data_IF_139131226333
#
_entry.id   IF_139131226333
#
_cell.length_a   1.000
_cell.length_b   1.000
_cell.length_c   1.000
_cell.angle_alpha   90.00
_cell.angle_beta   90.00
_cell.angle_gamma   90.00
#
_symmetry.space_group_name_H-M   'P 1'
#
loop_
_entity.id
_entity.type
_entity.pdbx_description
1 polymer ?
#
# COMPACT_ATOMS: atom_id res chain seq x y z
N UNK A 1 -12.36 -76.96 11.02
CA UNK A 1 -13.62 -77.05 9.79
C UNK A 1 -13.20 -75.76 9.32
N UNK A 2 -12.43 -75.46 7.93
CA UNK A 2 -12.78 -74.35 7.61
C UNK A 2 -13.65 -75.23 6.25
N UNK A 3 -13.83 -74.38 5.21
CA UNK A 3 -14.37 -72.72 4.53
C UNK A 3 -15.39 -72.41 4.09
N UNK A 4 -16.18 -71.47 3.85
CA UNK A 4 -16.64 -71.02 2.47
C UNK A 4 -16.08 -69.85 1.79
N UNK A 5 -15.75 -69.65 0.98
CA UNK A 5 -14.95 -68.19 0.28
C UNK A 5 -15.55 -68.63 -0.99
N UNK A 6 -16.11 -67.79 -1.69
CA UNK A 6 -16.04 -67.82 -3.47
C UNK A 6 -16.19 -66.03 -3.65
N UNK A 7 -15.14 -65.29 -4.01
CA UNK A 7 -14.82 -64.64 -5.10
C UNK A 7 -16.07 -64.84 -6.31
N UNK A 8 -15.63 -63.52 -7.46
CA UNK A 8 -16.09 -62.87 -8.34
C UNK A 8 -16.98 -61.83 -8.17
N UNK A 9 -16.22 -60.56 -8.78
CA UNK A 9 -15.71 -60.38 -9.98
C UNK A 9 -15.00 -58.94 -9.79
N UNK A 10 -13.84 -59.17 -10.77
CA UNK A 10 -12.86 -57.60 -10.89
C UNK A 10 -13.67 -57.49 -12.46
N UNK A 11 -13.29 -55.86 -12.71
CA UNK A 11 -13.40 -55.08 -13.92
C UNK A 11 -13.98 -53.50 -13.95
N UNK A 12 -13.18 -52.77 -14.42
CA UNK A 12 -12.20 -52.52 -15.04
C UNK A 12 -11.78 -50.88 -14.92
N UNK A 13 -10.83 -50.73 -14.84
CA UNK A 13 -9.83 -49.50 -15.50
C UNK A 13 -10.10 -48.01 -15.16
N UNK A 14 -9.21 -47.55 -14.31
CA UNK A 14 -8.32 -46.64 -14.52
C UNK A 14 -7.19 -46.40 -16.06
N UNK A 15 -7.31 -45.72 -17.14
CA UNK A 15 -6.10 -45.35 -17.69
C UNK A 15 -6.31 -44.40 -19.06
N UNK A 16 -5.44 -43.37 -18.77
CA UNK A 16 -4.96 -42.51 -20.45
C UNK A 16 -5.82 -41.74 -21.04
N UNK A 17 -5.54 -40.46 -21.40
CA UNK A 17 -5.52 -39.73 -22.64
C UNK A 17 -4.30 -38.46 -22.36
N UNK A 18 -3.10 -39.28 -22.53
CA UNK A 18 -2.09 -37.83 -22.59
C UNK A 18 -1.81 -38.18 -24.29
N UNK A 19 -1.43 -37.24 -24.86
CA UNK A 19 -1.09 -37.18 -26.51
C UNK A 19 -2.31 -36.38 -27.48
N UNK A 20 -2.28 -35.91 -27.70
CA UNK A 20 -2.26 -34.36 -28.93
C UNK A 20 -0.92 -33.65 -29.08
N UNK A 21 -0.18 -34.17 -29.74
CA UNK A 21 0.96 -33.57 -30.32
C UNK A 21 0.48 -33.55 -31.78
N UNK A 22 0.08 -31.96 -32.34
CA UNK A 22 0.72 -31.88 -33.83
C UNK A 22 0.40 -30.45 -34.12
N UNK A 23 1.64 -29.71 -34.70
CA UNK A 23 1.56 -28.63 -36.12
C UNK A 23 0.28 -27.24 -35.84
N UNK A 24 1.17 -26.26 -35.29
CA UNK A 24 1.51 -25.50 -36.61
C UNK A 24 2.19 -24.16 -35.99
N UNK A 25 3.18 -24.21 -37.23
CA UNK A 25 3.74 -22.52 -36.57
C UNK A 25 3.97 -21.33 -35.80
N UNK A 26 5.61 -21.31 -35.33
CA UNK A 26 6.19 -20.16 -34.81
C UNK A 26 6.25 -19.44 -36.06
N UNK A 27 5.48 -18.18 -35.29
CA UNK A 27 6.22 -16.76 -35.97
C UNK A 27 7.27 -15.77 -34.44
N UNK A 28 8.22 -16.51 -35.18
CA UNK A 28 9.26 -15.77 -33.72
C UNK A 28 10.01 -14.46 -34.66
N UNK A 29 8.92 -13.60 -34.91
CA UNK A 29 10.25 -12.17 -35.60
C UNK A 29 11.51 -12.45 -34.92
N UNK A 30 12.63 -12.80 -36.04
CA UNK A 30 13.94 -12.24 -35.76
C UNK A 30 14.22 -10.71 -36.40
N UNK A 31 14.65 -9.64 -35.18
CA UNK A 31 15.33 -8.80 -35.68
C UNK A 31 16.73 -9.04 -35.13
N UNK A 32 17.06 -9.13 -36.44
CA UNK A 32 19.06 -9.55 -36.14
C UNK A 32 19.50 -8.36 -37.10
N UNK A 33 20.45 -7.23 -37.31
CA UNK A 33 21.15 -6.72 -38.01
C UNK A 33 21.98 -6.01 -37.20
N UNK A 34 23.11 -5.49 -37.48
CA UNK A 34 24.45 -6.17 -38.10
C UNK A 34 25.56 -6.11 -36.99
N UNK A 35 27.08 -7.05 -37.35
CA UNK A 35 28.07 -6.70 -36.29
C UNK A 35 28.98 -6.42 -37.40
N UNK A 36 29.59 -5.80 -37.32
CA UNK A 36 30.75 -5.97 -38.11
C UNK A 36 31.48 -4.80 -39.02
N UNK A 37 32.25 -4.19 -38.74
CA UNK A 37 33.95 -3.87 -39.43
C UNK A 37 34.96 -3.15 -38.41
N UNK A 38 35.53 -3.17 -38.29
CA UNK A 38 36.71 -2.74 -37.23
C UNK A 38 37.60 -1.56 -38.39
N UNK A 39 37.82 -0.77 -37.47
CA UNK A 39 38.94 0.11 -37.66
C UNK A 39 40.56 1.05 -38.93
N UNK A 40 40.35 1.48 -38.27
CA UNK A 40 42.19 2.52 -38.68
C UNK A 40 41.91 4.03 -38.25
N UNK A 41 42.42 4.31 -37.79
CA UNK A 41 42.83 5.80 -37.50
C UNK A 41 43.69 6.66 -38.31
N UNK A 42 43.93 7.54 -37.80
CA UNK A 42 44.15 9.30 -37.34
C UNK A 42 44.90 10.42 -37.79
N UNK A 43 44.63 11.59 -37.94
CA UNK A 43 45.35 12.70 -37.83
C UNK A 43 45.01 13.48 -39.58
N UNK A 44 44.63 14.51 -39.44
CA UNK A 44 45.46 15.86 -39.85
C UNK A 44 44.81 17.53 -39.59
N UNK A 45 45.41 18.40 -39.20
CA UNK A 45 45.10 19.44 -39.05
C UNK A 45 45.03 20.37 -40.13
N UNK A 46 43.88 21.13 -40.61
CA UNK A 46 44.41 22.93 -41.02
C UNK A 46 42.98 23.68 -41.25
N UNK A 47 42.50 24.40 -40.59
CA UNK A 47 42.59 25.98 -40.93
C UNK A 47 42.10 26.10 -42.23
N UNK A 48 40.99 26.82 -42.52
CA UNK A 48 40.75 28.35 -42.42
C UNK A 48 39.14 28.65 -42.60
N UNK A 49 38.70 29.63 -41.93
CA UNK A 49 37.78 30.28 -42.78
C UNK A 49 36.80 30.56 -42.28
N UNK A 50 35.78 31.45 -41.56
CA UNK A 50 34.50 31.69 -40.90
C UNK A 50 34.77 33.04 -42.03
N UNK A 51 33.12 33.74 -42.19
CA UNK A 51 32.21 34.10 -41.18
C UNK A 51 30.69 34.23 -41.27
N UNK A 52 29.96 34.05 -40.24
CA UNK A 52 28.50 34.76 -39.59
C UNK A 52 27.67 34.93 -41.05
N UNK A 53 26.45 34.75 -40.46
CA UNK A 53 25.34 36.07 -40.26
C UNK A 53 23.76 35.77 -39.91
N UNK A 54 23.33 36.60 -39.09
CA UNK A 54 22.09 36.30 -38.23
C UNK A 54 21.29 36.98 -38.48
N UNK A 55 19.87 36.85 -38.18
CA UNK A 55 18.22 37.09 -38.52
C UNK A 55 18.11 38.12 -39.42
N UNK A 56 16.74 38.97 -39.47
CA UNK A 56 16.13 39.63 -38.92
C UNK A 56 14.32 39.28 -38.51
N UNK A 57 13.70 39.36 -37.92
CA UNK A 57 12.23 40.27 -37.32
C UNK A 57 11.77 40.90 -38.33
N UNK A 58 10.59 40.76 -38.67
CA UNK A 58 9.57 41.95 -38.74
C UNK A 58 7.75 41.53 -38.51
N UNK A 59 7.12 42.54 -37.80
CA UNK A 59 5.78 42.57 -37.87
C UNK A 59 5.09 43.57 -38.79
N UNK A 60 4.04 43.07 -39.32
CA UNK A 60 3.52 44.09 -40.03
C UNK A 60 1.90 43.90 -39.96
N UNK A 61 0.95 44.88 -38.55
CA UNK A 61 0.07 45.82 -38.79
C UNK A 61 -1.55 45.77 -39.81
N UNK A 62 -2.23 46.23 -38.53
CA UNK A 62 -3.48 45.94 -38.85
C UNK A 62 -4.52 46.29 -40.27
N UNK A 63 -5.83 45.90 -40.23
CA UNK A 63 -6.39 46.11 -41.39
C UNK A 63 -8.26 46.31 -40.62
N UNK A 64 -8.26 47.18 -40.02
CA UNK A 64 -9.85 47.67 -39.76
C UNK A 64 -10.63 47.49 -40.95
N UNK A 65 -11.46 47.11 -41.01
CA UNK A 65 -12.94 47.17 -41.62
C UNK A 65 -14.21 47.13 -40.87
N UNK A 66 -15.00 48.65 -40.92
CA UNK A 66 -16.09 49.06 -40.75
C UNK A 66 -16.48 49.46 -41.90
N UNK A 67 -18.05 48.89 -42.23
CA UNK A 67 -18.84 49.38 -42.36
C UNK A 67 -20.08 48.61 -42.67
N UNK A 68 -21.40 48.88 -42.08
CA UNK A 68 -22.55 49.19 -41.99
C UNK A 68 -23.37 47.87 -42.17
N UNK A 69 -25.16 48.14 -41.84
CA UNK A 69 -25.63 47.97 -40.71
C UNK A 69 -26.36 47.25 -40.86
N UNK A 70 -27.96 47.37 -40.04
CA UNK A 70 -28.70 46.50 -39.61
C UNK A 70 -29.64 45.69 -39.99
N UNK A 71 -30.07 44.74 -40.11
CA UNK A 71 -31.92 44.23 -40.44
C UNK A 71 -31.92 43.07 -39.30
N UNK A 72 -33.45 42.30 -39.27
CA UNK A 72 -34.11 41.62 -38.28
C UNK A 72 -33.43 40.98 -37.19
N UNK A 73 -33.96 41.67 -36.34
CA UNK A 73 -34.31 40.79 -34.82
C UNK A 73 -35.49 39.75 -35.07
N UNK A 74 -35.10 38.39 -35.37
CA UNK A 74 -36.48 37.65 -34.71
C UNK A 74 -35.94 36.08 -34.27
N UNK A 75 -36.55 35.88 -33.22
CA UNK A 75 -35.77 35.36 -31.58
C UNK A 75 -35.87 34.04 -32.08
N UNK A 76 -35.20 33.03 -32.13
CA UNK A 76 -35.11 31.55 -31.78
C UNK A 76 -34.28 31.38 -30.48
N UNK A 77 -34.20 30.96 -29.21
CA UNK A 77 -34.46 30.00 -28.24
C UNK A 77 -33.20 29.94 -27.50
N UNK A 78 -32.65 30.93 -26.65
CA UNK A 78 -31.50 30.19 -25.34
C UNK A 78 -31.82 28.99 -24.78
N UNK A 79 -31.44 28.52 -25.55
CA UNK A 79 -31.09 26.60 -25.17
C UNK A 79 -29.96 26.86 -23.79
N UNK A 80 -30.04 27.44 -22.73
CA UNK A 80 -29.41 27.25 -21.63
C UNK A 80 -28.97 25.67 -21.37
N UNK A 81 -27.96 25.55 -22.40
CA UNK A 81 -27.40 23.89 -21.85
C UNK A 81 -26.13 24.49 -20.71
N UNK A 82 -26.42 24.26 -19.47
CA UNK A 82 -25.96 24.52 -17.84
C UNK A 82 -25.06 23.11 -18.26
N UNK A 83 -23.67 22.69 -19.04
CA UNK A 83 -23.27 21.16 -19.07
C UNK A 83 -22.63 21.59 -17.19
N UNK A 84 -22.84 20.88 -16.43
CA UNK A 84 -22.51 20.57 -15.38
C UNK A 84 -21.41 19.67 -15.42
N UNK A 85 -20.37 20.02 -16.25
CA UNK A 85 -19.20 19.10 -16.21
C UNK A 85 -18.36 19.56 -15.25
N UNK A 86 -19.21 19.53 -14.01
CA UNK A 86 -18.37 19.65 -13.02
C UNK A 86 -18.22 17.91 -12.20
N UNK A 87 -17.98 16.75 -12.84
CA UNK A 87 -17.36 15.96 -12.32
C UNK A 87 -16.25 16.12 -12.50
N UNK A 88 -15.58 16.09 -11.15
CA UNK A 88 -14.16 16.10 -10.51
C UNK A 88 -13.52 15.58 -10.98
N UNK A 89 -12.43 15.91 -11.49
CA UNK A 89 -11.13 14.58 -12.15
C UNK A 89 -10.31 14.16 -11.36
N UNK A 90 -11.28 12.88 -10.86
CA UNK A 90 -10.20 12.05 -9.42
C UNK A 90 -9.00 11.94 -9.84
N UNK A 91 -8.07 12.35 -9.38
CA UNK A 91 -6.81 12.59 -9.89
C UNK A 91 -6.25 11.14 -9.92
N UNK A 92 -5.86 10.57 -10.59
CA UNK A 92 -6.24 8.67 -10.65
C UNK A 92 -4.71 8.27 -9.92
N UNK A 93 -3.79 9.81 -9.37
CA UNK A 93 -2.25 9.11 -8.93
C UNK A 93 -2.63 8.98 -7.69
N UNK A 94 -3.73 8.92 -6.55
CA UNK A 94 -4.01 9.10 -5.42
C UNK A 94 -4.05 7.33 -5.55
N UNK A 95 -4.53 6.52 -5.96
CA UNK A 95 -4.64 5.33 -6.59
C UNK A 95 -3.76 4.47 -6.82
N UNK A 96 -2.77 4.92 -7.17
CA UNK A 96 -0.93 4.13 -6.81
C UNK A 96 -0.46 4.08 -5.30
N UNK A 97 -0.94 4.93 -4.34
CA UNK A 97 -0.86 4.71 -2.75
C UNK A 97 -1.98 3.39 -2.39
N UNK A 98 -2.59 2.46 -3.42
CA UNK A 98 -3.79 1.79 -2.78
C UNK A 98 -3.26 0.57 -3.31
N UNK A 99 -3.14 -0.43 -2.64
CA UNK A 99 -3.08 -2.35 -3.18
C UNK A 99 -3.83 -2.90 -2.98
N UNK A 100 -4.82 -3.09 -2.40
CA UNK A 100 -5.59 -4.50 -2.14
C UNK A 100 -5.22 -5.49 -2.40
N UNK A 101 -5.28 -6.71 -2.18
CA UNK A 101 -5.07 -8.04 -1.98
C UNK A 101 -6.36 -8.83 -2.88
N UNK A 102 -6.29 -8.86 -3.97
CA UNK A 102 -7.21 -9.36 -4.85
C UNK A 102 -8.04 -8.17 -5.40
N UNK A 103 -7.00 -7.02 -5.84
CA UNK A 103 -7.79 -5.82 -6.97
C UNK A 103 -8.98 -5.81 -6.21
N UNK A 104 -9.70 -5.85 -5.14
CA UNK A 104 -10.74 -5.26 -4.96
C UNK A 104 -11.14 -3.79 -4.82
N UNK A 105 -12.10 -3.15 -5.10
CA UNK A 105 -12.50 -1.63 -4.96
C UNK A 105 -12.27 -1.35 -3.48
N UNK A 106 -11.14 0.42 -3.77
CA UNK A 106 -10.58 0.72 -2.55
C UNK A 106 -12.70 1.38 -1.74
N UNK A 107 -12.58 1.47 -0.45
CA UNK A 107 -13.32 2.11 0.27
C UNK A 107 -13.20 3.64 0.12
N UNK A 108 -14.28 4.32 0.67
CA UNK A 108 -14.00 6.16 0.32
C UNK A 108 -13.03 6.30 1.63
N UNK A 109 -13.14 5.59 2.32
CA UNK A 109 -11.81 5.94 3.79
C UNK A 109 -10.50 5.97 3.48
N UNK A 110 -10.14 4.83 2.57
CA UNK A 110 -8.99 4.52 1.86
C UNK A 110 -8.78 5.67 1.11
N UNK A 111 -9.62 5.84 0.02
CA UNK A 111 -9.39 7.07 -0.90
C UNK A 111 -8.73 8.24 -0.29
N UNK A 112 -9.55 8.48 0.92
CA UNK A 112 -9.05 9.61 1.77
C UNK A 112 -7.62 9.48 2.18
N UNK A 113 -7.34 8.51 2.96
CA UNK A 113 -6.38 8.23 3.47
C UNK A 113 -5.28 8.55 2.33
N UNK A 114 -5.17 7.42 1.03
CA UNK A 114 -4.22 7.75 0.12
C UNK A 114 -3.92 8.99 -0.86
N UNK A 115 -5.36 9.93 -0.46
CA UNK A 115 -5.16 11.49 -1.33
C UNK A 115 -4.21 12.33 0.14
N UNK A 116 -3.93 11.96 1.12
CA UNK A 116 -3.56 12.49 2.11
C UNK A 116 -1.75 11.74 1.83
N UNK A 117 -1.68 11.05 1.64
CA UNK A 117 -0.58 9.78 1.70
C UNK A 117 -0.10 10.52 0.36
N UNK A 118 -0.45 11.05 -0.54
CA UNK A 118 -0.11 11.68 -1.90
C UNK A 118 -0.06 13.43 -2.20
N UNK A 119 -0.89 13.65 -1.26
CA UNK A 119 -0.53 15.41 -0.58
C UNK A 119 0.92 15.87 0.24
N UNK A 120 1.39 14.53 1.35
CA UNK A 120 2.37 14.44 2.06
C UNK A 120 3.74 14.64 1.12
N UNK A 121 3.39 13.25 -0.21
CA UNK A 121 4.95 13.07 -0.48
C UNK A 121 5.12 14.72 -1.65
N UNK A 122 4.17 15.35 -2.03
CA UNK A 122 3.84 16.46 -2.61
C UNK A 122 4.98 17.71 -1.55
N UNK A 123 4.62 17.92 -0.60
CA UNK A 123 4.56 19.06 0.37
C UNK A 123 6.15 18.86 1.21
N UNK A 124 6.33 17.77 1.44
CA UNK A 124 7.54 17.43 2.18
C UNK A 124 8.52 17.07 1.36
N UNK A 125 9.53 17.78 1.08
CA UNK A 125 10.71 17.25 0.32
C UNK A 125 11.56 16.01 0.64
N UNK A 126 11.85 16.17 2.46
CA UNK A 126 12.48 15.12 3.10
C UNK A 126 11.83 13.51 2.84
N UNK A 127 10.29 13.33 3.05
CA UNK A 127 9.70 12.21 3.15
C UNK A 127 9.05 11.71 0.98
N UNK A 128 9.45 12.60 0.35
CA UNK A 128 9.45 12.42 -1.08
C UNK A 128 10.12 11.25 -1.27
N UNK A 129 11.23 11.18 -1.17
CA UNK A 129 12.02 10.32 -1.73
C UNK A 129 11.86 8.40 -1.01
N UNK A 130 11.11 8.34 0.24
CA UNK A 130 10.96 7.55 1.09
C UNK A 130 9.02 6.99 0.55
N UNK A 131 8.57 8.27 0.51
CA UNK A 131 7.02 7.86 0.41
C UNK A 131 7.01 7.13 -1.36
N UNK A 132 7.30 7.55 -1.70
CA UNK A 132 7.08 7.62 -3.41
C UNK A 132 7.05 6.28 -3.92
N UNK A 133 7.76 5.24 -3.41
CA UNK A 133 7.78 3.93 -3.15
C UNK A 133 6.78 2.91 -2.40
N UNK A 134 6.30 3.54 -1.49
CA UNK A 134 5.39 2.92 -0.33
C UNK A 134 4.15 3.03 -0.93
N UNK A 135 3.04 1.94 -0.54
CA UNK A 135 1.51 2.16 -0.80
C UNK A 135 0.83 1.18 0.69
N UNK A 136 -0.11 1.75 0.54
CA UNK A 136 -0.68 0.46 1.93
C UNK A 136 -1.72 -0.33 1.14
N UNK A 137 -2.17 -1.08 1.77
CA UNK A 137 -3.66 -2.54 1.30
C UNK A 137 -4.48 -1.72 1.96
N UNK A 138 -5.12 -1.00 2.82
CA UNK A 138 -6.30 -1.00 3.54
C UNK A 138 -6.17 -0.30 4.86
N UNK A 139 -7.14 0.45 5.16
CA UNK A 139 -7.17 1.82 6.55
C UNK A 139 -8.68 1.62 7.01
N UNK A 140 -9.05 1.41 7.96
CA UNK A 140 -10.09 1.16 8.97
C UNK A 140 -9.66 2.16 10.10
N UNK A 141 -11.15 2.57 10.49
CA UNK A 141 -11.17 3.32 11.58
C UNK A 141 -11.97 2.95 12.78
N UNK A 142 -11.12 2.56 13.85
CA UNK A 142 -11.65 2.00 14.77
C UNK A 142 -12.53 2.45 16.68
N UNK A 143 -13.02 2.41 17.20
CA UNK A 143 -13.67 2.89 18.08
C UNK A 143 -13.21 2.65 19.40
N UNK A 144 -11.85 3.97 20.16
CA UNK A 144 -11.52 3.02 21.39
C UNK A 144 -12.25 3.58 22.55
N UNK A 145 -12.01 2.82 23.30
CA UNK A 145 -12.33 3.66 24.51
C UNK A 145 -12.29 4.67 25.23
N UNK A 146 -13.22 5.90 25.65
CA UNK A 146 -13.31 6.82 26.00
C UNK A 146 -13.59 8.24 24.82
N UNK A 147 -14.69 7.72 24.08
CA UNK A 147 -14.98 8.00 22.89
C UNK A 147 -13.72 8.70 21.53
N UNK A 148 -12.50 8.41 22.08
CA UNK A 148 -11.81 8.70 20.92
C UNK A 148 -11.82 7.25 19.60
N UNK A 149 -11.61 7.85 18.48
CA UNK A 149 -10.89 7.40 17.39
C UNK A 149 -9.95 7.08 16.53
N UNK A 150 -9.65 5.87 16.47
CA UNK A 150 -7.78 5.73 15.98
C UNK A 150 -8.58 5.52 14.75
N UNK A 151 -7.08 5.33 13.95
CA UNK A 151 -7.43 5.27 12.23
C UNK A 151 -6.03 3.93 12.80
N UNK A 152 -6.28 3.20 11.87
CA UNK A 152 -5.62 2.11 11.81
C UNK A 152 -5.28 1.84 10.12
N UNK A 153 -4.07 1.81 9.98
CA UNK A 153 -3.25 1.86 8.29
C UNK A 153 -3.06 0.33 8.41
N UNK A 154 -2.92 -0.46 6.97
CA UNK A 154 -2.20 -1.89 7.15
C UNK A 154 -1.20 -1.95 6.27
N UNK A 155 -0.38 -1.94 6.33
CA UNK A 155 0.76 -1.66 5.68
C UNK A 155 1.18 -3.16 5.19
N UNK A 156 1.91 -3.24 3.56
CA UNK A 156 2.26 -4.45 3.26
C UNK A 156 3.40 -5.27 4.06
N UNK A 157 3.59 -6.08 4.80
CA UNK A 157 4.82 -6.90 5.67
C UNK A 157 5.98 -6.76 5.00
N UNK A 158 6.18 -7.02 2.93
CA UNK A 158 7.78 -6.26 2.90
C UNK A 158 7.90 -4.81 2.86
N UNK A 159 7.16 -4.05 2.81
CA UNK A 159 7.57 -2.66 3.30
C UNK A 159 7.64 -2.13 4.56
N UNK A 160 7.19 -3.14 5.55
CA UNK A 160 7.16 -2.54 7.11
C UNK A 160 8.30 -1.84 7.44
N UNK A 161 9.38 -2.01 7.29
CA UNK A 161 11.01 -1.59 7.46
C UNK A 161 10.75 -0.18 6.78
N UNK A 162 10.70 0.39 5.79
CA UNK A 162 11.12 1.63 4.88
C UNK A 162 9.75 2.34 5.78
N UNK A 163 8.12 1.90 6.32
CA UNK A 163 7.49 2.29 7.12
C UNK A 163 8.20 2.77 8.60
N UNK A 164 8.93 1.77 9.37
CA UNK A 164 9.34 2.34 10.33
C UNK A 164 10.20 3.19 10.25
N UNK A 165 11.20 3.45 9.39
CA UNK A 165 12.36 4.26 9.01
C UNK A 165 11.99 5.86 9.61
N UNK A 166 10.32 5.99 8.84
CA UNK A 166 9.98 7.26 8.32
C UNK A 166 8.34 7.52 9.40
N UNK A 167 8.60 6.15 10.39
CA UNK A 167 7.03 6.48 11.10
C UNK A 167 6.95 7.45 12.08
N UNK A 168 7.92 8.01 12.96
CA UNK A 168 7.61 9.15 13.85
C UNK A 168 7.12 10.49 13.21
N UNK A 169 7.39 10.64 11.84
CA UNK A 169 7.44 11.77 11.10
C UNK A 169 6.34 11.89 10.25
N UNK A 170 5.94 10.56 9.56
CA UNK A 170 4.63 9.98 8.88
C UNK A 170 3.03 10.66 10.21
N UNK A 171 3.36 9.62 11.14
CA UNK A 171 2.39 9.68 12.26
C UNK A 171 1.78 10.89 12.42
N UNK A 172 3.08 11.40 12.72
CA UNK A 172 2.90 13.78 13.44
C UNK A 172 2.29 14.46 11.78
N UNK A 173 2.27 14.05 10.80
CA UNK A 173 1.55 14.73 9.84
C UNK A 173 0.25 14.31 9.16
N UNK A 174 0.20 12.93 9.69
CA UNK A 174 -0.73 12.11 9.29
C UNK A 174 -2.32 12.64 10.30
N UNK A 175 -1.81 12.80 12.06
CA UNK A 175 -2.68 13.23 13.11
C UNK A 175 -2.83 14.56 13.18
N UNK A 176 -2.29 15.56 12.52
CA UNK A 176 -2.59 16.76 12.05
C UNK A 176 -3.57 16.52 10.81
N UNK A 177 -3.91 16.04 10.02
CA UNK A 177 -5.31 16.03 9.18
C UNK A 177 -6.18 15.20 9.65
N UNK A 178 -5.91 14.25 10.82
CA UNK A 178 -7.35 13.29 10.99
C UNK A 178 -7.70 14.24 12.05
N UNK A 179 -7.37 15.36 12.23
CA UNK A 179 -8.05 16.22 13.93
C UNK A 179 -7.66 15.79 14.93
N UNK A 180 -6.79 15.32 15.02
CA UNK A 180 -6.39 14.59 16.57
C UNK A 180 -6.64 13.33 17.13
N UNK A 181 -7.27 12.65 15.97
CA UNK A 181 -7.33 10.82 16.23
C UNK A 181 -5.99 10.26 15.83
N UNK A 182 -5.85 9.68 16.99
CA UNK A 182 -4.30 8.81 16.77
C UNK A 182 -4.16 7.88 15.83
N UNK A 183 -3.28 8.06 15.03
CA UNK A 183 -3.03 6.95 13.89
C UNK A 183 -1.50 5.37 14.27
N UNK A 184 -2.21 4.52 13.84
CA UNK A 184 -1.25 3.42 14.43
C UNK A 184 -1.07 2.38 12.70
N UNK A 185 -0.17 2.21 12.39
CA UNK A 185 0.18 1.48 11.47
C UNK A 185 0.49 -0.34 11.97
N UNK A 186 0.04 -0.89 11.18
CA UNK A 186 0.46 -2.38 11.03
C UNK A 186 0.50 -2.72 10.07
N UNK A 187 1.20 -4.05 10.30
CA UNK A 187 1.57 -4.65 8.63
C UNK A 187 0.82 -6.02 9.08
N UNK A 188 0.49 -5.98 7.50
CA UNK A 188 -0.31 -7.17 6.81
C UNK A 188 0.36 -8.60 7.21
N UNK A 189 -0.50 -9.46 7.98
CA UNK A 189 0.18 -10.72 8.45
C UNK A 189 -0.96 -11.88 8.21
N UNK A 190 -0.32 -12.73 7.58
CA UNK A 190 -1.32 -13.88 7.17
C UNK A 190 -1.53 -15.13 7.74
N UNK A 191 -2.81 -15.36 8.96
CA UNK A 191 -2.65 -16.10 9.35
C UNK A 191 -3.05 -17.90 9.28
N UNK A 192 -1.98 -18.59 9.12
CA UNK A 192 -2.74 -19.80 8.42
C UNK A 192 -3.09 -20.87 9.74
N UNK A 193 -4.15 -21.73 9.34
CA UNK A 193 -4.84 -22.54 10.47
C UNK A 193 -3.42 -23.81 10.62
N UNK A 194 -3.46 -24.52 11.44
CA UNK A 194 -2.90 -25.24 12.04
C UNK A 194 -3.50 -26.91 11.25
N UNK A 195 -2.42 -27.24 10.48
CA UNK A 195 -2.64 -28.62 9.47
C UNK A 195 -3.45 -29.50 10.05
N UNK A 196 -4.14 -30.30 9.83
CA UNK A 196 -5.38 -31.22 9.61
C UNK A 196 -4.38 -31.98 10.39
N UNK A 197 -4.53 -33.38 11.67
CA UNK A 197 -3.69 -34.50 11.68
C UNK A 197 -3.70 -35.76 10.39
N UNK A 198 -2.01 -35.73 10.06
CA UNK A 198 -2.00 -36.48 8.83
C UNK A 198 -1.59 -35.88 7.60
N UNK A 199 -2.09 -34.79 7.30
CA UNK A 199 -1.30 -33.81 6.22
C UNK A 199 0.41 -33.82 6.07
N UNK A 200 0.92 -33.87 5.16
CA UNK A 200 2.54 -33.61 4.93
C UNK A 200 2.89 -31.79 4.84
N UNK A 201 1.82 -31.41 4.73
CA UNK A 201 2.25 -29.86 4.51
C UNK A 201 2.61 -29.26 6.10
N UNK A 202 4.04 -29.05 6.08
CA UNK A 202 4.06 -27.74 7.29
C UNK A 202 3.76 -26.70 7.48
N UNK A 203 3.70 -26.36 8.32
CA UNK A 203 3.06 -24.98 8.91
C UNK A 203 4.05 -24.20 8.74
N UNK A 204 4.45 -22.64 8.54
CA UNK A 204 5.67 -21.78 8.89
C UNK A 204 5.14 -21.15 10.26
N UNK A 205 6.46 -21.05 11.34
CA UNK A 205 6.37 -20.73 12.17
C UNK A 205 5.94 -19.53 12.37
N UNK A 206 6.13 -18.62 11.30
CA UNK A 206 6.03 -17.46 11.18
C UNK A 206 4.74 -17.23 10.82
N UNK A 207 3.60 -18.00 10.11
CA UNK A 207 2.36 -17.26 10.47
C UNK A 207 1.52 -18.36 11.11
N UNK A 208 1.68 -18.65 12.45
CA UNK A 208 1.24 -18.93 13.50
C UNK A 208 0.71 -17.86 14.15
N UNK A 209 -0.88 -18.07 15.04
CA UNK A 209 -1.68 -17.60 15.49
C UNK A 209 -0.82 -16.21 16.76
N UNK A 210 0.17 -16.94 17.69
CA UNK A 210 0.56 -16.91 18.36
C UNK A 210 1.69 -16.03 17.85
N UNK A 211 2.54 -16.29 17.19
CA UNK A 211 3.74 -15.30 16.16
C UNK A 211 3.18 -14.18 15.28
N UNK A 212 1.89 -14.65 15.21
CA UNK A 212 1.24 -13.27 14.63
C UNK A 212 1.19 -12.33 15.65
N UNK A 213 0.53 -12.60 16.45
CA UNK A 213 0.03 -11.85 17.32
C UNK A 213 0.90 -11.15 18.38
N UNK A 214 2.13 -11.74 18.30
CA UNK A 214 3.01 -11.11 18.64
C UNK A 214 4.02 -9.96 18.32
N UNK A 215 4.25 -10.50 16.97
CA UNK A 215 4.55 -9.14 15.88
C UNK A 215 3.65 -8.16 15.74
N UNK A 216 2.40 -8.11 15.64
CA UNK A 216 1.23 -7.42 15.77
C UNK A 216 1.37 -5.92 17.04
N UNK A 217 1.83 -6.67 18.36
CA UNK A 217 1.57 -6.30 19.57
C UNK A 217 3.08 -5.01 19.14
N UNK A 218 3.96 -5.61 18.49
CA UNK A 218 4.97 -4.81 18.20
C UNK A 218 5.35 -3.71 17.49
N UNK A 219 4.11 -3.96 16.53
CA UNK A 219 3.89 -3.23 15.32
C UNK A 219 2.78 -1.66 16.05
N UNK A 220 2.12 -2.25 16.72
CA UNK A 220 0.75 -1.30 17.45
C UNK A 220 2.10 -0.05 18.34
N UNK A 221 2.56 -0.83 19.11
CA UNK A 221 3.68 0.21 19.95
C UNK A 221 4.86 0.87 19.69
N UNK A 222 5.08 0.57 18.33
CA UNK A 222 5.94 1.62 18.00
C UNK A 222 6.13 3.15 18.02
N UNK A 223 6.89 3.48 17.74
CA UNK A 223 7.86 3.56 17.88
C UNK A 223 8.91 3.28 19.38
N UNK A 224 8.11 2.91 20.48
CA UNK A 224 8.50 2.33 21.64
C UNK A 224 8.64 0.93 21.62
N UNK A 225 9.90 0.65 22.31
CA UNK A 225 9.88 -1.02 21.81
C UNK A 225 9.37 -1.98 23.90
N UNK A 226 9.29 -2.95 23.31
CA UNK A 226 8.51 -4.21 24.73
C UNK A 226 9.99 -4.51 24.89
N UNK A 227 10.24 -4.42 26.78
CA UNK A 227 10.85 -4.45 27.35
C UNK A 227 10.23 -5.52 27.97
N UNK A 228 9.28 -5.93 28.37
CA UNK A 228 9.03 -7.29 29.03
C UNK A 228 7.48 -7.58 28.74
N UNK A 229 7.28 -8.75 28.69
CA UNK A 229 5.94 -9.47 28.90
C UNK A 229 5.27 -10.48 30.11
N UNK A 230 4.17 -9.81 30.69
CA UNK A 230 3.73 -10.93 31.59
C UNK A 230 2.26 -11.54 31.27
N UNK A 231 2.07 -12.28 31.71
CA UNK A 231 0.51 -12.60 31.66
C UNK A 231 0.06 -12.93 33.07
N UNK A 232 -0.93 -12.27 33.54
CA UNK A 232 -1.86 -12.22 34.43
C UNK A 232 -3.17 -13.09 34.30
N UNK A 233 -2.86 -14.60 34.91
CA UNK A 233 -4.62 -15.14 35.16
C UNK A 233 -5.13 -14.64 36.29
N UNK A 234 -6.36 -14.48 36.18
CA UNK A 234 -7.39 -14.21 37.38
C UNK A 234 -7.81 -15.75 37.75
N UNK A 235 -8.84 -14.98 39.25
CA UNK A 235 -9.22 -16.61 39.25
C UNK A 235 -10.80 -16.50 38.40
N UNK A 236 -11.17 -15.98 38.18
CA UNK A 236 -12.32 -15.70 36.56
C UNK A 236 -11.93 -16.75 35.81
N UNK A 237 -10.78 -16.67 35.33
CA UNK A 237 -10.05 -17.52 34.40
C UNK A 237 -9.70 -16.26 33.04
N UNK A 238 -9.99 -15.59 33.18
CA UNK A 238 -9.79 -13.99 32.60
C UNK A 238 -7.73 -13.98 32.41
N UNK A 239 -7.55 -13.59 31.12
CA UNK A 239 -6.43 -13.24 31.06
C UNK A 239 -5.64 -11.78 30.57
N UNK A 240 -4.89 -10.97 31.17
CA UNK A 240 -4.62 -10.09 31.48
C UNK A 240 -3.49 -9.51 30.68
N UNK A 241 -2.88 -9.08 30.04
CA UNK A 241 -1.60 -9.36 29.00
C UNK A 241 -0.58 -7.89 29.63
N UNK A 242 -0.44 -7.76 30.97
CA UNK A 242 0.89 -6.68 31.29
C UNK A 242 1.86 -6.18 30.20
N UNK A 243 2.09 -5.58 29.42
CA UNK A 243 2.84 -5.17 28.69
C UNK A 243 3.87 -3.72 29.15
N UNK A 244 4.93 -3.98 29.26
CA UNK A 244 6.54 -3.30 29.75
C UNK A 244 7.02 -2.20 28.62
N UNK A 245 6.94 -1.07 28.49
CA UNK A 245 7.32 -0.08 27.47
C UNK A 245 8.83 0.52 27.90
N UNK A 246 9.74 0.55 27.02
CA UNK A 246 10.93 1.35 27.30
C UNK A 246 10.21 2.18 27.94
N UNK A 247 10.83 3.03 29.18
CA UNK A 247 10.19 4.69 29.80
C UNK A 247 11.65 5.73 29.09
N UNK A 248 12.13 5.27 28.09
CA UNK A 248 12.88 6.22 27.26
C UNK A 248 12.09 6.67 25.97
N UNK A 249 10.73 6.20 25.91
CA UNK A 249 9.71 7.26 24.78
C UNK A 249 8.70 7.04 25.26
N UNK A 250 8.63 7.40 26.99
CA UNK A 250 7.43 7.53 27.36
C UNK A 250 6.76 8.81 27.11
N UNK A 251 7.79 9.97 27.07
CA UNK A 251 6.76 11.24 26.49
C UNK A 251 6.11 11.39 24.59
N UNK A 252 6.57 10.68 24.20
CA UNK A 252 6.05 10.16 22.66
C UNK A 252 4.66 9.29 22.74
N UNK A 253 4.60 8.05 23.42
CA UNK A 253 3.89 7.42 23.55
C UNK A 253 2.28 7.20 24.98
N UNK A 254 3.03 7.67 25.90
CA UNK A 254 1.99 7.66 26.86
C UNK A 254 0.57 8.33 26.57
N UNK A 255 0.16 9.44 25.73
CA UNK A 255 -0.70 9.97 25.41
C UNK A 255 -1.39 8.87 24.74
N UNK A 256 -1.34 8.16 23.89
CA UNK A 256 -1.93 6.59 23.39
C UNK A 256 -2.26 5.38 23.54
N UNK A 257 -1.67 5.14 24.88
CA UNK A 257 -1.53 3.96 25.71
C UNK A 257 -2.93 3.37 25.59
N UNK A 258 -3.78 3.92 25.89
CA UNK A 258 -5.54 3.55 25.77
C UNK A 258 -6.07 2.89 24.37
N UNK A 259 -5.15 3.93 23.43
CA UNK A 259 -5.69 3.75 21.92
C UNK A 259 -4.77 2.14 21.23
N UNK A 260 -3.28 1.98 21.92
CA UNK A 260 -2.80 1.11 22.02
C UNK A 260 -3.85 -0.59 22.15
N UNK A 261 -4.10 -0.05 23.33
CA UNK A 261 -5.02 -1.21 24.03
C UNK A 261 -6.38 -2.02 23.62
N UNK A 262 -6.95 -0.73 23.03
CA UNK A 262 -8.58 -0.66 22.30
C UNK A 262 -8.49 -1.34 21.19
N UNK A 263 -7.32 -0.99 20.00
CA UNK A 263 -6.82 -1.42 19.11
C UNK A 263 -6.56 -2.58 19.20
N UNK A 264 -5.44 -3.12 19.93
CA UNK A 264 -4.89 -4.34 20.06
C UNK A 264 -6.20 -5.95 20.27
N UNK A 265 -7.20 -4.87 21.20
CA UNK A 265 -8.33 -5.59 22.14
C UNK A 265 -9.42 -6.10 20.46
N UNK A 266 -9.10 -4.90 19.84
CA UNK A 266 -10.36 -5.52 18.27
C UNK A 266 -9.61 -6.32 17.61
N UNK A 267 -8.13 -5.86 17.18
CA UNK A 267 -7.64 -6.91 16.62
C UNK A 267 -7.48 -8.19 16.69
N UNK A 268 -7.44 -8.70 18.20
CA UNK A 268 -7.19 -9.90 18.48
C UNK A 268 -7.81 -10.73 19.53
N UNK A 269 -8.90 -10.06 20.17
CA UNK A 269 -10.21 -10.32 21.65
C UNK A 269 -8.58 -10.12 22.43
N UNK A 270 -7.65 -9.96 22.81
CA UNK A 270 -7.06 -10.14 23.71
C UNK A 270 -6.84 -8.93 24.31
N UNK A 271 -6.92 -8.72 25.83
CA UNK A 271 -6.72 -7.70 26.93
C UNK A 271 -5.18 -7.39 26.89
N UNK A 272 -5.30 -6.41 27.17
CA UNK A 272 -3.79 -5.87 27.07
C UNK A 272 -3.58 -4.49 28.06
N UNK A 273 -3.06 -4.42 28.88
CA UNK A 273 -2.37 -3.02 29.50
C UNK A 273 -1.25 -2.96 29.60
N UNK A 274 -0.62 -1.68 29.37
CA UNK A 274 0.53 -1.01 29.05
C UNK A 274 1.05 -0.44 30.14
N UNK A 275 2.25 -0.91 30.52
CA UNK A 275 3.01 -0.10 31.56
C UNK A 275 4.50 0.46 31.19
N UNK A 276 4.70 1.55 32.10
CA UNK A 276 6.30 1.68 32.21
C UNK A 276 6.55 1.35 33.61
N UNK A 277 7.80 0.50 33.28
CA UNK A 277 8.51 -0.18 34.76
C UNK A 277 9.13 1.45 35.88
N UNK A 278 8.55 1.45 36.69
CA UNK A 278 9.62 2.17 37.64
C UNK A 278 10.50 2.10 37.80
N UNK A 279 11.59 2.28 37.83
CA UNK A 279 13.09 2.40 37.71
C UNK A 279 13.05 2.77 39.19
N UNK A 280 13.01 1.91 40.09
CA UNK A 280 13.52 2.28 41.18
C UNK A 280 14.65 2.70 41.00
N UNK A 281 15.43 3.94 41.20
CA UNK A 281 16.65 4.84 41.45
C UNK A 281 17.34 4.56 42.47
#
# INVERSE_FOLDING_TARGET
>A
MNPLLVRFFDQTQEERGSRFLFFLTKFRLSVRLPLGFADLGPWKIFSSRQPELSVPYKSIVSASFLFLSPSSAEAIGFLNFHLDFGKKIKMYTSRKKIHKDKDAEPSEFEETVAQYLFDLENTNQELKSDLKDLYINQATQMDVAGNRRAVVIYVPFRLRKAFRKIHLRLVRELEKKFSGKDVVLIATRRIVRPPKKGSAVLRPRTRTLTAVHDAMLEDVVYPAEIVGKRVRYRIDGSKVMKVFLDPKERNNTEYKLETFSGVYRQLTGKDVAFEYPITEA
#
